data_IF_307831121519
#
_entry.id   IF_307831121519
#
_cell.length_a   1.000
_cell.length_b   1.000
_cell.length_c   1.000
_cell.angle_alpha   90.00
_cell.angle_beta   90.00
_cell.angle_gamma   90.00
#
_symmetry.space_group_name_H-M   'P 1'
#
loop_
_entity.id
_entity.type
_entity.pdbx_description
1 polymer ?
#
# COMPACT_ATOMS: atom_id res chain seq x y z
N UNK A 1 10.17 15.84 34.29
CA UNK A 1 10.95 14.94 33.19
C UNK A 1 10.79 14.25 31.96
N UNK A 2 10.33 14.90 31.37
CA UNK A 2 10.23 13.84 30.36
C UNK A 2 11.21 14.20 28.56
N UNK A 3 12.56 13.87 28.33
CA UNK A 3 13.44 13.90 27.80
C UNK A 3 13.76 12.54 27.07
N UNK A 4 13.11 12.00 27.46
CA UNK A 4 13.63 10.31 27.14
C UNK A 4 12.73 9.26 25.88
N UNK A 5 11.75 10.14 25.44
CA UNK A 5 11.32 9.57 24.39
C UNK A 5 11.43 10.15 22.52
N UNK A 6 11.35 11.55 22.74
CA UNK A 6 11.87 12.15 21.20
C UNK A 6 13.63 11.56 20.66
N UNK A 7 14.35 11.33 21.12
CA UNK A 7 15.76 10.66 20.87
C UNK A 7 15.46 9.33 20.35
N UNK A 8 14.68 8.21 21.34
CA UNK A 8 14.58 7.10 20.47
C UNK A 8 13.58 7.07 19.56
N UNK A 9 12.68 8.27 19.33
CA UNK A 9 11.89 7.79 18.39
C UNK A 9 12.67 8.46 17.00
N UNK A 10 13.59 9.53 17.01
CA UNK A 10 13.90 10.05 15.98
C UNK A 10 15.10 8.84 15.29
N UNK A 11 15.55 8.01 16.48
CA UNK A 11 16.35 7.17 16.00
C UNK A 11 15.68 5.84 15.38
N UNK A 12 14.33 5.53 15.04
CA UNK A 12 13.62 4.43 15.24
C UNK A 12 12.94 5.06 13.35
N UNK A 13 12.48 6.60 13.71
CA UNK A 13 12.99 7.54 12.31
C UNK A 13 13.84 6.89 11.05
N UNK A 14 14.95 7.26 11.60
CA UNK A 14 15.77 7.28 10.98
C UNK A 14 16.16 6.00 10.36
N UNK A 15 16.17 4.81 10.71
CA UNK A 15 16.22 3.40 10.20
C UNK A 15 14.89 2.64 9.57
N UNK A 16 14.14 3.15 9.62
CA UNK A 16 12.82 2.79 8.92
C UNK A 16 12.63 3.10 7.42
N UNK A 17 12.37 1.65 6.94
CA UNK A 17 12.62 2.57 5.62
C UNK A 17 11.35 2.84 4.64
N UNK A 18 10.47 2.86 5.52
CA UNK A 18 9.24 3.77 4.93
C UNK A 18 9.50 5.57 5.18
N UNK A 19 10.13 5.86 6.72
CA UNK A 19 10.32 6.61 7.10
C UNK A 19 11.43 7.44 5.76
N UNK A 20 12.02 6.70 5.65
CA UNK A 20 13.05 6.93 4.55
C UNK A 20 12.57 7.35 3.01
N UNK A 21 11.69 6.96 2.65
CA UNK A 21 10.94 6.72 1.47
C UNK A 21 9.83 8.17 1.09
N UNK A 22 8.87 7.99 2.86
CA UNK A 22 8.49 9.49 2.93
C UNK A 22 9.18 10.65 3.15
N UNK A 23 10.28 10.48 3.46
CA UNK A 23 11.18 11.83 3.26
C UNK A 23 12.14 12.01 1.94
N UNK A 24 11.77 10.69 0.92
CA UNK A 24 12.51 11.23 0.05
C UNK A 24 14.07 10.64 -0.06
N UNK A 25 14.39 9.94 0.72
CA UNK A 25 15.99 9.83 0.71
C UNK A 25 16.27 8.74 -0.17
N UNK A 26 15.07 7.94 -0.14
CA UNK A 26 14.84 6.24 -1.13
C UNK A 26 14.07 6.49 -2.10
N UNK A 27 14.37 5.99 -3.64
CA UNK A 27 13.16 6.13 -4.76
C UNK A 27 11.81 5.13 -4.51
N UNK A 28 11.31 5.82 -5.14
CA UNK A 28 9.63 4.40 -5.09
C UNK A 28 8.95 5.24 -6.26
N UNK A 29 8.05 4.32 -6.50
CA UNK A 29 6.92 4.49 -7.29
C UNK A 29 5.58 4.77 -7.04
N UNK A 30 5.66 6.41 -6.56
CA UNK A 30 4.11 7.07 -5.70
C UNK A 30 3.15 7.00 -6.87
N UNK A 31 2.06 6.95 -6.35
CA UNK A 31 1.26 6.85 -7.17
C UNK A 31 -0.29 7.64 -6.72
N UNK A 32 -0.31 7.82 -5.38
CA UNK A 32 -1.24 8.63 -4.58
C UNK A 32 -0.26 8.86 -3.40
N UNK A 33 -0.88 10.70 -2.74
CA UNK A 33 -0.49 11.12 -1.78
C UNK A 33 -1.63 12.03 -1.21
N UNK A 34 -1.42 12.23 -0.05
CA UNK A 34 -2.31 13.02 0.61
C UNK A 34 -1.49 14.04 2.01
N UNK A 35 -1.93 15.17 2.80
CA UNK A 35 -1.02 15.56 3.81
C UNK A 35 -0.71 14.11 4.61
N UNK A 36 -1.05 13.52 5.05
CA UNK A 36 -1.27 12.35 5.82
C UNK A 36 -0.50 10.83 5.45
N UNK A 37 -0.91 10.93 4.12
CA UNK A 37 -0.82 9.39 3.79
C UNK A 37 -0.25 9.41 2.36
N UNK A 38 0.59 8.35 2.15
CA UNK A 38 1.41 7.82 0.88
C UNK A 38 1.07 6.25 0.21
N UNK A 39 0.92 6.17 -0.61
CA UNK A 39 1.14 4.96 -1.39
C UNK A 39 2.07 4.87 -2.76
N UNK A 40 2.56 4.02 -2.65
CA UNK A 40 3.69 3.53 -3.77
C UNK A 40 3.37 2.24 -4.30
N UNK A 41 3.55 1.66 -5.22
CA UNK A 41 3.94 0.29 -6.21
C UNK A 41 4.84 -0.37 -5.37
N UNK A 42 4.39 -1.96 -4.79
CA UNK A 42 4.94 -2.32 -4.30
C UNK A 42 6.48 -3.01 -5.37
N UNK A 43 7.98 -2.98 -4.85
CA UNK A 43 8.65 -3.47 -5.86
C UNK A 43 9.11 -5.25 -6.10
N UNK A 44 8.42 -5.79 -5.22
CA UNK A 44 8.08 -7.53 -4.62
C UNK A 44 6.97 -7.99 -5.10
N UNK A 45 5.84 -7.34 -6.23
CA UNK A 45 4.87 -7.58 -6.18
C UNK A 45 4.92 -9.32 -6.47
N UNK A 46 3.58 -9.47 -6.04
CA UNK A 46 3.16 -11.52 -6.25
C UNK A 46 2.15 -11.08 -7.37
N UNK A 47 1.32 -9.65 -7.55
CA UNK A 47 0.25 -9.41 -8.83
C UNK A 47 0.62 -7.89 -9.16
N UNK A 48 0.54 -7.49 -10.57
CA UNK A 48 0.57 -6.45 -11.24
C UNK A 48 -0.52 -5.73 -10.61
N UNK A 49 0.21 -4.22 -10.04
CA UNK A 49 -0.37 -3.20 -9.22
C UNK A 49 -0.16 -3.56 -7.84
N UNK A 50 -0.01 -4.29 -7.17
CA UNK A 50 0.51 -4.76 -5.68
C UNK A 50 1.06 -3.18 -5.02
N UNK A 51 0.47 -2.45 -4.23
CA UNK A 51 0.24 -1.28 -3.38
C UNK A 51 0.19 -1.34 -2.07
N UNK A 52 1.94 -0.78 -1.43
CA UNK A 52 1.65 -0.56 -0.28
C UNK A 52 1.05 1.10 0.01
N UNK A 53 0.00 1.34 1.02
CA UNK A 53 -0.31 2.42 1.72
C UNK A 53 0.25 2.73 2.90
N UNK A 54 0.62 3.70 3.36
CA UNK A 54 1.46 3.89 4.52
C UNK A 54 1.15 5.31 5.04
N UNK A 55 1.18 5.70 6.51
CA UNK A 55 1.26 7.03 7.04
C UNK A 55 2.59 7.90 6.97
N UNK A 56 2.21 8.86 6.77
CA UNK A 56 4.45 9.60 6.55
C UNK A 56 4.51 9.70 7.95
N UNK A 57 3.62 9.46 9.00
CA UNK A 57 4.54 9.48 10.33
C UNK A 57 4.35 8.39 10.79
N UNK A 58 5.85 8.07 11.34
CA UNK A 58 5.82 6.54 11.59
C UNK A 58 4.91 6.23 12.95
N UNK A 59 3.90 5.14 12.58
CA UNK A 59 3.27 4.70 13.67
C UNK A 59 3.57 2.99 13.65
N UNK A 60 3.38 2.40 15.00
CA UNK A 60 3.65 0.83 15.16
C UNK A 60 2.72 0.44 13.93
N UNK A 61 3.45 -0.88 13.14
CA UNK A 61 2.89 -2.03 12.96
C UNK A 61 1.81 -2.92 13.07
N UNK A 62 1.64 -2.82 14.19
CA UNK A 62 0.25 -3.73 14.90
C UNK A 62 -1.38 -2.23 14.35
N UNK A 63 -1.68 -2.93 13.42
CA UNK A 63 -2.96 -1.89 13.01
C UNK A 63 -3.68 -1.79 14.03
N UNK A 64 -3.92 -2.95 15.11
CA UNK A 64 -4.93 -2.88 15.95
C UNK A 64 -4.69 -2.11 17.26
N UNK A 65 -3.39 -1.74 17.77
CA UNK A 65 -3.05 -1.11 18.40
C UNK A 65 -2.84 0.41 18.52
N UNK A 66 -3.46 0.44 17.07
CA UNK A 66 -3.92 1.86 16.63
C UNK A 66 -5.12 2.46 17.76
N UNK A 67 -4.98 3.86 18.12
CA UNK A 67 -6.61 4.30 18.71
C UNK A 67 -7.71 3.99 17.07
N UNK A 68 -9.15 4.04 17.75
CA UNK A 68 -10.02 3.86 16.47
C UNK A 68 -10.26 5.00 15.27
N UNK A 69 -9.78 6.03 15.80
CA UNK A 69 -9.22 7.39 14.91
C UNK A 69 -8.43 7.44 14.08
N UNK A 70 -7.09 6.99 14.64
CA UNK A 70 -5.92 6.15 13.51
C UNK A 70 -6.47 5.53 12.76
N UNK A 71 -7.12 4.41 13.26
CA UNK A 71 -7.14 3.15 12.35
C UNK A 71 -8.45 3.33 11.52
N UNK A 72 -9.22 4.19 11.79
CA UNK A 72 -10.08 4.78 10.56
C UNK A 72 -9.78 5.91 9.86
N UNK A 73 -8.90 6.56 9.63
CA UNK A 73 -8.23 7.09 9.25
C UNK A 73 -7.50 6.69 8.01
N UNK A 74 -6.60 5.64 8.66
CA UNK A 74 -5.85 4.68 7.57
C UNK A 74 -6.52 4.19 6.76
N UNK A 75 -7.86 3.52 7.23
CA UNK A 75 -8.84 2.78 6.41
C UNK A 75 -9.50 3.52 5.76
N UNK A 76 -10.02 4.81 5.73
CA UNK A 76 -9.83 5.84 4.59
C UNK A 76 -8.91 6.01 3.60
N UNK A 77 -7.91 6.21 4.40
CA UNK A 77 -6.82 6.37 2.62
C UNK A 77 -6.22 5.10 1.79
N UNK A 78 -6.62 3.65 2.91
CA UNK A 78 -6.68 2.91 2.46
C UNK A 78 -7.31 2.62 1.15
N UNK A 79 -9.13 2.81 1.71
CA UNK A 79 -10.04 3.08 0.78
C UNK A 79 -10.09 3.82 -0.35
N UNK A 80 -9.66 4.93 -0.26
CA UNK A 80 -9.16 5.91 -1.78
C UNK A 80 -8.46 4.77 -2.33
N UNK A 81 -7.41 4.68 -1.88
CA UNK A 81 -6.14 4.10 -3.15
C UNK A 81 -6.73 2.53 -3.59
N UNK A 82 -7.72 1.67 -2.97
CA UNK A 82 -8.00 0.49 -3.36
C UNK A 82 -9.25 1.29 -4.77
N UNK A 83 -9.86 2.28 -4.76
CA UNK A 83 -10.84 2.65 -5.51
C UNK A 83 -9.80 3.33 -6.19
N UNK A 84 -9.01 3.82 -6.30
CA UNK A 84 -7.81 4.06 -7.33
C UNK A 84 -7.54 2.97 -8.51
N UNK A 85 -7.29 2.51 -7.65
CA UNK A 85 -6.22 1.01 -8.32
C UNK A 85 -7.52 0.12 -8.86
N UNK A 86 -9.01 -0.16 -8.26
CA UNK A 86 -10.04 -0.61 -9.04
C UNK A 86 -10.51 0.18 -10.55
N UNK A 87 -10.69 1.38 -10.43
CA UNK A 87 -10.63 2.22 -11.56
C UNK A 87 -9.58 2.02 -12.59
N UNK A 88 -8.07 2.19 -12.35
CA UNK A 88 -7.05 2.88 -13.11
C UNK A 88 -6.86 0.99 -13.97
N UNK A 89 -6.60 0.07 -13.12
CA UNK A 89 -6.38 -1.32 -13.14
C UNK A 89 -8.04 -2.12 -14.00
N UNK A 90 -8.80 -1.27 -14.01
CA UNK A 90 -10.09 -2.27 -14.47
C UNK A 90 -10.13 -3.50 -13.64
N UNK A 91 -10.42 -3.66 -12.33
CA UNK A 91 -10.13 -5.11 -11.65
C UNK A 91 -11.40 -4.89 -11.21
N UNK A 92 -12.39 -6.22 -10.62
CA UNK A 92 -13.48 -6.48 -10.39
C UNK A 92 -13.51 -6.08 -8.51
N UNK A 93 -12.69 -6.01 -8.17
CA UNK A 93 -12.06 -5.57 -6.70
C UNK A 93 -10.42 -6.12 -6.23
N UNK A 94 -10.07 -5.25 -4.97
CA UNK A 94 -8.46 -4.66 -4.37
C UNK A 94 -8.64 -6.03 -3.08
N UNK A 95 -8.02 -6.74 -2.68
CA UNK A 95 -8.00 -7.50 -1.79
C UNK A 95 -6.61 -6.71 -1.03
N UNK A 96 -7.06 -6.47 0.29
CA UNK A 96 -6.10 -5.69 2.02
C UNK A 96 -5.45 -6.36 2.91
N UNK A 97 -4.50 -6.25 2.97
CA UNK A 97 -3.41 -6.91 4.38
C UNK A 97 -3.08 -6.25 4.82
N UNK A 98 -3.19 -6.09 6.23
CA UNK A 98 -2.21 -5.75 7.11
C UNK A 98 -1.35 -6.49 7.83
N UNK A 99 -0.21 -6.29 7.31
CA UNK A 99 0.89 -7.39 7.70
C UNK A 99 2.25 -6.42 7.76
N UNK A 100 2.52 -6.62 9.74
CA UNK A 100 3.38 -5.86 10.32
C UNK A 100 4.96 -6.45 10.53
N UNK A 101 4.84 -7.75 10.29
CA UNK A 101 6.33 -8.81 10.45
C UNK A 101 7.69 -8.15 10.16
N UNK A 102 7.51 -7.70 8.62
CA UNK A 102 8.72 -7.44 7.82
C UNK A 102 9.20 -5.78 8.05
N UNK A 103 8.32 -4.81 7.87
CA UNK A 103 8.46 -3.49 8.72
C UNK A 103 7.62 -2.66 9.60
N UNK A 104 8.20 -2.51 10.53
CA UNK A 104 8.29 -2.28 11.88
C UNK A 104 7.11 -0.21 10.97
N UNK A 105 6.32 -0.38 10.56
CA UNK A 105 5.93 0.87 10.08
C UNK A 105 4.34 0.68 9.71
N UNK A 106 3.57 1.01 10.23
CA UNK A 106 1.85 1.03 9.61
C UNK A 106 2.22 0.83 8.26
N UNK A 107 1.43 -0.25 7.81
CA UNK A 107 1.04 0.00 6.17
C UNK A 107 -0.14 -1.03 5.86
N UNK A 108 -0.74 -0.75 4.87
CA UNK A 108 -1.67 -1.84 4.36
C UNK A 108 -1.04 -2.16 3.00
N UNK A 109 -0.67 -3.61 2.50
CA UNK A 109 -0.60 -4.23 1.41
C UNK A 109 -2.01 -4.38 0.92
N UNK A 110 -2.13 -3.78 -0.62
CA UNK A 110 -3.24 -3.64 -1.63
C UNK A 110 -2.84 -4.22 -2.72
N UNK A 111 -3.82 -5.67 -3.03
CA UNK A 111 -3.98 -6.71 -4.33
C UNK A 111 -4.86 -6.34 -5.21
N UNK A 112 -4.74 -6.36 -6.26
CA UNK A 112 -5.85 -5.96 -7.25
C UNK A 112 -5.80 -7.14 -8.13
N UNK A 113 -7.36 -7.61 -8.21
CA UNK A 113 -7.95 -9.10 -8.35
C UNK A 113 -8.09 -9.21 -9.87
N UNK A 114 -6.47 -8.95 -10.37
CA UNK A 114 -6.70 -8.88 -11.46
C UNK A 114 -7.08 -10.46 -12.27
N UNK A 115 -7.74 -10.50 -13.68
CA UNK A 115 -7.94 -11.64 -14.34
C UNK A 115 -9.18 -12.31 -13.78
N UNK A 116 -9.65 -11.42 -12.41
CA UNK A 116 -11.05 -11.81 -11.64
C UNK A 116 -11.96 -11.17 -12.25
N UNK A 117 -13.30 -11.95 -12.74
CA UNK A 117 -14.99 -11.31 -13.35
C UNK A 117 -14.95 -10.88 -12.46
N UNK A 118 -15.97 -9.91 -13.04
CA UNK A 118 -16.72 -9.09 -11.88
C UNK A 118 -17.94 -10.06 -11.38
N UNK A 119 -18.17 -11.07 -11.87
CA UNK A 119 -19.39 -12.05 -11.82
C UNK A 119 -18.74 -12.98 -11.31
N UNK A 120 -17.80 -13.33 -10.99
CA UNK A 120 -17.46 -14.10 -10.26
C UNK A 120 -17.74 -14.19 -8.52
N UNK A 121 -18.70 -14.83 -8.61
CA UNK A 121 -19.08 -15.15 -7.11
C UNK A 121 -18.32 -15.44 -6.27
N UNK A 122 -17.58 -16.74 -6.19
CA UNK A 122 -16.73 -17.51 -5.88
C UNK A 122 -15.55 -17.81 -5.94
N UNK A 123 -14.47 -17.78 -5.64
CA UNK A 123 -13.09 -18.33 -5.97
C UNK A 123 -12.33 -18.98 -4.98
N UNK A 124 -12.39 -20.55 -5.28
CA UNK A 124 -11.46 -21.48 -4.13
C UNK A 124 -10.35 -21.60 -4.78
N UNK A 125 -9.26 -21.45 -3.69
CA UNK A 125 -8.15 -21.56 -3.78
C UNK A 125 -7.66 -23.48 -4.04
N UNK A 126 -6.80 -23.78 -5.30
CA UNK A 126 -6.85 -25.25 -5.63
C UNK A 126 -5.99 -25.78 -4.60
N UNK A 127 -5.14 -25.02 -3.69
CA UNK A 127 -4.46 -25.64 -3.12
C UNK A 127 -4.99 -25.28 -1.36
N UNK A 128 -4.84 -26.30 -0.50
CA UNK A 128 -4.72 -25.75 0.98
C UNK A 128 -3.56 -25.80 1.45
N UNK A 129 -3.25 -24.65 2.94
CA UNK A 129 -1.87 -24.74 3.44
C UNK A 129 -2.47 -24.89 4.50
N UNK A 130 -2.18 -26.04 5.61
CA UNK A 130 -2.68 -25.87 6.71
C UNK A 130 -0.88 -25.79 7.89
N UNK A 131 -0.97 -24.71 8.34
CA UNK A 131 0.36 -24.37 9.48
C UNK A 131 -0.23 -24.66 10.98
N UNK A 132 0.50 -25.88 11.56
CA UNK A 132 0.55 -25.83 12.88
C UNK A 132 0.77 -24.80 13.58
N UNK A 133 1.64 -24.19 13.49
CA UNK A 133 1.87 -22.79 13.94
C UNK A 133 2.07 -21.99 13.02
N UNK A 134 1.64 -20.34 13.27
CA UNK A 134 1.55 -19.50 12.11
C UNK A 134 3.40 -18.73 11.87
N UNK A 135 3.36 -19.19 10.69
CA UNK A 135 4.78 -19.06 9.96
C UNK A 135 5.54 -17.70 10.02
N UNK A 136 4.20 -16.96 10.34
CA UNK A 136 5.29 -15.29 11.08
C UNK A 136 4.86 -14.35 9.37
N UNK A 137 4.40 -15.12 8.34
CA UNK A 137 3.53 -14.00 7.38
C UNK A 137 2.40 -14.44 7.03
N UNK A 138 1.69 -13.73 6.25
CA UNK A 138 0.24 -13.67 5.50
C UNK A 138 0.73 -14.42 3.97
N UNK A 139 0.11 -15.50 3.80
CA UNK A 139 0.40 -16.53 2.36
C UNK A 139 0.51 -15.41 1.69
N UNK A 140 0.60 -14.33 1.34
CA UNK A 140 1.32 -13.37 0.10
C UNK A 140 2.80 -13.87 0.15
N UNK A 141 3.01 -14.53 -0.70
CA UNK A 141 4.69 -14.51 -0.76
C UNK A 141 5.25 -13.45 -1.80
N UNK A 142 6.15 -12.70 -1.26
CA UNK A 142 6.61 -11.74 -2.17
C UNK A 142 7.05 -12.35 -3.23
N UNK A 143 6.70 -11.75 -4.54
CA UNK A 143 7.06 -12.31 -6.08
C UNK A 143 8.37 -11.44 -5.82
N UNK A 144 9.10 -12.01 -7.57
CA UNK A 144 10.56 -11.82 -7.65
C UNK A 144 10.75 -10.24 -8.06
N UNK A 145 11.49 -9.61 -7.75
CA UNK A 145 11.51 -7.94 -7.98
C UNK A 145 11.10 -7.39 -9.23
N UNK A 146 10.37 -6.36 -9.57
CA UNK A 146 9.88 -5.90 -10.38
C UNK A 146 11.07 -5.24 -11.43
N UNK A 147 10.97 -5.21 -12.73
CA UNK A 147 11.30 -4.25 -13.43
C UNK A 147 11.26 -3.05 -13.21
N UNK A 148 12.08 -2.49 -13.00
CA UNK A 148 11.75 -0.83 -13.08
C UNK A 148 11.50 -0.18 -14.31
N UNK A 149 10.91 -0.82 -15.42
CA UNK A 149 10.52 -0.05 -16.65
C UNK A 149 8.61 -0.79 -16.20
N UNK A 150 8.57 -1.90 -16.25
CA UNK A 150 7.49 -1.88 -15.68
C UNK A 150 6.47 -1.61 -14.70
N UNK A 151 7.56 -1.52 -13.37
CA UNK A 151 6.97 -0.22 -12.39
C UNK A 151 6.75 0.69 -12.86
N UNK A 152 7.11 1.62 -13.76
CA UNK A 152 7.49 3.23 -14.21
C UNK A 152 6.22 3.43 -14.96
N UNK A 153 5.90 2.00 -16.44
CA UNK A 153 4.42 2.08 -17.10
C UNK A 153 3.67 2.20 -16.19
N UNK A 154 3.27 1.37 -15.20
CA UNK A 154 2.17 1.06 -14.34
C UNK A 154 1.82 2.30 -13.22
N UNK A 155 2.84 3.15 -12.94
CA UNK A 155 2.90 4.46 -12.08
C UNK A 155 2.24 4.97 -12.85
N UNK A 156 2.96 5.31 -14.31
CA UNK A 156 1.95 6.17 -15.34
C UNK A 156 0.79 6.37 -15.30
N UNK A 157 0.05 4.81 -15.89
CA UNK A 157 -0.87 4.36 -16.18
C UNK A 157 -2.09 4.45 -14.61
N UNK A 158 -1.89 4.21 -13.59
CA UNK A 158 -2.32 4.74 -12.50
C UNK A 158 -2.11 6.56 -12.42
N UNK A 159 -1.61 7.20 -12.03
CA UNK A 159 -1.41 8.47 -11.75
C UNK A 159 -1.62 9.13 -13.20
N UNK A 160 -1.35 9.14 -14.49
CA UNK A 160 -1.71 9.96 -15.63
C UNK A 160 -3.15 10.15 -16.28
N UNK A 161 -3.67 9.61 -15.30
CA UNK A 161 -4.89 9.76 -16.16
C UNK A 161 -5.70 11.24 -15.70
N UNK A 162 -4.78 11.82 -14.38
CA UNK A 162 -5.35 13.03 -14.03
C UNK A 162 -5.33 14.31 -14.58
N UNK A 163 -4.66 14.23 -15.49
CA UNK A 163 -4.24 15.50 -16.68
C UNK A 163 -5.57 15.66 -17.59
N UNK A 164 -6.37 14.94 -17.85
CA UNK A 164 -7.04 15.24 -18.77
C UNK A 164 -8.50 15.45 -18.71
N UNK A 165 -9.07 15.41 -17.23
CA UNK A 165 -10.33 16.07 -16.76
C UNK A 165 -10.08 18.12 -16.55
N UNK A 166 -9.49 18.32 -16.45
CA UNK A 166 -8.84 19.82 -15.72
C UNK A 166 -9.09 20.54 -17.18
N UNK A 167 -9.03 20.15 -18.60
CA UNK A 167 -9.39 21.07 -19.55
C UNK A 167 -10.65 20.82 -20.09
N UNK A 168 -11.49 20.22 -19.90
CA UNK A 168 -12.95 20.33 -20.32
C UNK A 168 -13.56 21.23 -19.85
N UNK A 169 -13.44 21.80 -18.54
CA UNK A 169 -14.52 22.75 -17.64
C UNK A 169 -14.18 24.09 -17.84
N UNK A 170 -13.43 24.41 -19.12
CA UNK A 170 -13.24 25.98 -19.17
C UNK A 170 -13.68 26.26 -20.89
N UNK A 171 -14.64 25.59 -21.32
CA UNK A 171 -14.97 26.04 -21.98
C UNK A 171 -16.56 26.06 -22.39
N UNK A 172 -16.92 26.90 -21.49
CA UNK A 172 -18.64 27.65 -22.15
C UNK A 172 -18.67 28.91 -21.34
#
# INVERSE_FOLDING_TARGET
MVLGNTRVSLMIEDNCLFCMIVKGQLPSYKIWEDENYLAILDIFPNIKGQTVVMPKKHLDSDAFALSDKELTDFMIATKKVANLLVTRLDVARVHVVFEGMHTDHLHSKLYPAIGLSRETKQAIAPEKIYFEEYPSYVTTLEGPRAKDEDLKRLQVTIVGFRKRNKNKENSD
#
